data_IF_082887015465
#
_entry.id   IF_082887015465
#
_cell.length_a   1.000
_cell.length_b   1.000
_cell.length_c   1.000
_cell.angle_alpha   90.00
_cell.angle_beta   90.00
_cell.angle_gamma   90.00
#
_symmetry.space_group_name_H-M   'P 1'
#
loop_
_entity.id
_entity.type
_entity.pdbx_description
1 polymer ?
#
# COMPACT_ATOMS: atom_id res chain seq x y z
N UNK A 1 10.03 0.45 17.36
CA UNK A 1 9.26 1.26 16.06
C UNK A 1 8.56 2.64 15.62
N UNK A 2 7.75 2.43 16.54
CA UNK A 2 6.85 3.95 16.71
C UNK A 2 7.68 5.51 15.92
N UNK A 3 8.84 5.64 16.32
CA UNK A 3 10.34 6.62 15.92
C UNK A 3 10.64 6.24 15.01
N UNK A 4 10.14 5.28 13.48
CA UNK A 4 10.21 5.58 12.36
C UNK A 4 10.33 6.59 11.61
N UNK A 5 11.58 6.88 11.03
CA UNK A 5 11.92 8.15 10.27
C UNK A 5 11.94 7.88 8.62
N UNK A 6 11.18 8.60 7.66
CA UNK A 6 11.59 8.52 6.17
C UNK A 6 12.66 8.81 6.10
N UNK A 7 13.56 8.98 5.35
CA UNK A 7 15.18 9.26 4.88
C UNK A 7 14.64 9.08 3.34
N UNK A 8 15.61 10.39 2.61
CA UNK A 8 15.18 10.61 1.24
C UNK A 8 16.34 9.33 -0.19
N UNK A 9 17.00 9.08 0.68
CA UNK A 9 17.82 7.91 0.31
C UNK A 9 17.17 6.52 0.25
N UNK A 10 15.98 5.94 0.77
CA UNK A 10 15.05 4.89 0.65
C UNK A 10 14.98 4.79 -0.88
N UNK A 11 15.23 3.01 -0.65
CA UNK A 11 14.82 2.56 -1.92
C UNK A 11 13.58 2.22 -1.92
N UNK A 12 12.32 2.61 -3.14
CA UNK A 12 11.07 2.16 -3.27
C UNK A 12 11.46 0.67 -3.35
N UNK A 13 11.33 -0.50 -2.15
CA UNK A 13 11.00 -1.90 -1.89
C UNK A 13 10.73 -2.32 -0.85
N UNK A 14 10.39 -3.75 -0.72
CA UNK A 14 9.42 -4.20 0.15
C UNK A 14 9.58 -3.67 1.70
N UNK A 15 11.05 -3.45 1.79
CA UNK A 15 11.09 -2.59 3.10
C UNK A 15 10.67 -1.67 3.13
N UNK A 16 10.36 -1.06 2.64
CA UNK A 16 9.36 0.21 2.76
C UNK A 16 8.40 0.35 2.58
N UNK A 17 7.62 -0.69 2.52
CA UNK A 17 6.10 -1.37 2.79
C UNK A 17 5.91 -2.05 4.05
N UNK A 18 7.02 -2.89 4.39
CA UNK A 18 7.06 -3.38 5.77
C UNK A 18 7.27 -2.40 7.13
N UNK A 19 8.12 -1.74 6.90
CA UNK A 19 8.60 -0.08 7.85
C UNK A 19 6.80 1.08 8.36
N UNK A 20 6.70 0.97 6.53
CA UNK A 20 5.01 1.62 6.72
C UNK A 20 4.10 1.09 7.38
N UNK A 21 3.90 -0.37 7.17
CA UNK A 21 2.51 -1.10 7.71
C UNK A 21 3.10 -1.74 9.17
N UNK A 22 4.31 -1.26 9.74
CA UNK A 22 4.69 -1.80 10.83
C UNK A 22 4.69 -0.59 12.16
N UNK A 23 4.78 0.80 11.41
CA UNK A 23 4.68 2.22 11.71
C UNK A 23 3.16 2.58 12.08
N UNK A 24 2.44 2.03 11.01
CA UNK A 24 0.20 2.12 11.34
C UNK A 24 0.54 1.34 12.70
N UNK A 25 0.72 0.37 12.31
CA UNK A 25 0.32 -0.66 13.11
C UNK A 25 0.33 -0.51 14.45
N UNK A 26 1.50 -0.26 14.81
CA UNK A 26 2.29 0.87 16.25
C UNK A 26 1.68 1.76 16.72
N UNK A 27 0.90 2.40 16.21
CA UNK A 27 -0.39 3.24 16.57
C UNK A 27 -1.98 2.79 15.97
N UNK A 28 -1.56 1.71 16.06
CA UNK A 28 -3.02 0.62 16.35
C UNK A 28 -3.76 1.40 14.97
N UNK A 29 -3.33 1.43 13.98
CA UNK A 29 -4.05 1.80 12.64
C UNK A 29 -3.73 0.31 11.57
N UNK A 30 -4.71 -0.37 11.58
CA UNK A 30 -4.84 -1.46 10.75
C UNK A 30 -4.86 -0.69 9.28
N UNK A 31 -4.24 -1.56 8.42
CA UNK A 31 -3.90 -0.95 6.49
C UNK A 31 -3.75 -2.23 6.33
N UNK A 32 -4.80 -2.19 5.07
CA UNK A 32 -4.12 -3.26 3.98
C UNK A 32 -3.34 -2.78 3.15
N UNK A 33 -2.29 -3.46 2.37
CA UNK A 33 -1.45 -2.99 1.16
C UNK A 33 -2.63 -3.45 -0.37
N UNK A 34 -2.57 -2.34 -1.46
CA UNK A 34 -3.07 -2.35 -2.81
C UNK A 34 -2.09 -1.66 -3.62
N UNK A 35 -2.85 -1.78 -4.99
CA UNK A 35 -1.90 -1.52 -6.59
C UNK A 35 -1.22 -2.68 -7.01
N UNK A 36 -0.44 -2.02 -7.67
CA UNK A 36 0.74 -3.00 -8.31
C UNK A 36 1.34 -3.91 -7.48
N UNK A 37 1.81 -3.54 -6.55
CA UNK A 37 2.54 -4.77 -5.49
C UNK A 37 1.97 -6.02 -5.31
N UNK A 38 0.54 -5.67 -4.91
CA UNK A 38 -0.10 -6.95 -4.62
C UNK A 38 -0.27 -7.62 -5.90
N UNK A 39 -0.49 -7.19 -7.17
CA UNK A 39 -0.75 -7.76 -7.72
C UNK A 39 0.74 -8.60 -8.53
N UNK A 40 1.61 -8.20 -8.10
CA UNK A 40 3.00 -8.78 -8.06
C UNK A 40 3.08 -10.08 -7.57
N UNK A 41 2.35 -9.83 -5.92
CA UNK A 41 2.49 -10.82 -5.05
C UNK A 41 1.67 -12.16 -5.79
N UNK A 42 1.00 -11.95 -6.41
CA UNK A 42 0.14 -12.73 -6.95
C UNK A 42 0.35 -12.83 -8.66
N UNK A 43 1.78 -12.64 -8.23
CA UNK A 43 2.53 -13.17 -10.25
C UNK A 43 2.13 -12.68 -11.18
N UNK A 44 1.16 -11.74 -11.44
CA UNK A 44 1.71 -10.74 -12.11
C UNK A 44 2.71 -9.28 -12.45
N UNK A 45 3.48 -9.57 -13.85
CA UNK A 45 4.72 -8.70 -13.48
C UNK A 45 3.74 -7.46 -13.99
N UNK A 46 3.75 -6.72 -13.17
CA UNK A 46 3.38 -5.12 -13.19
C UNK A 46 5.02 -3.82 -12.94
N UNK A 47 4.91 -3.02 -13.37
CA UNK A 47 5.69 -2.25 -12.83
C UNK A 47 5.00 -1.29 -12.19
N UNK A 48 5.45 -1.66 -10.76
CA UNK A 48 5.32 -0.66 -9.66
C UNK A 48 5.33 0.82 -9.52
N UNK A 49 4.58 1.46 -9.46
CA UNK A 49 4.90 3.02 -9.66
C UNK A 49 4.35 3.60 -8.00
N UNK A 50 3.81 3.15 -7.50
CA UNK A 50 3.40 3.74 -5.86
C UNK A 50 3.03 2.35 -4.86
N UNK A 51 2.96 2.63 -3.64
CA UNK A 51 3.07 1.66 -2.72
C UNK A 51 1.55 2.49 -2.14
N UNK A 52 0.51 1.88 -2.48
CA UNK A 52 -1.00 2.23 -1.63
C UNK A 52 -1.69 1.58 -0.56
N UNK A 53 -1.91 2.51 0.13
CA UNK A 53 -2.38 1.68 1.57
C UNK A 53 -4.14 2.00 1.71
N UNK A 54 -5.03 0.96 2.01
CA UNK A 54 -6.02 1.02 2.42
C UNK A 54 -6.25 1.20 3.97
N UNK A 55 -7.07 2.25 4.60
CA UNK A 55 -6.88 2.79 6.23
C UNK A 55 -8.61 2.87 6.32
N UNK A 56 -9.26 2.02 7.16
CA UNK A 56 -10.41 2.73 8.00
C UNK A 56 -10.84 4.05 8.01
N UNK A 57 -11.73 4.36 7.23
CA UNK A 57 -12.39 5.94 7.25
C UNK A 57 -12.35 6.80 8.51
N UNK A 58 -12.31 5.82 9.26
CA UNK A 58 -12.19 6.76 10.91
C UNK A 58 -10.73 7.43 11.28
N UNK A 59 -9.57 6.51 10.47
CA UNK A 59 -8.24 6.21 11.18
C UNK A 59 -7.35 7.25 9.71
N UNK A 60 -7.93 7.65 8.22
CA UNK A 60 -7.27 8.24 7.37
C UNK A 60 -6.49 9.27 7.68
N UNK A 61 -6.96 10.08 8.75
CA UNK A 61 -6.76 11.46 9.04
C UNK A 61 -5.49 11.04 10.20
N UNK A 62 -5.14 10.05 10.56
CA UNK A 62 -4.59 9.94 11.99
C UNK A 62 -3.23 9.16 11.43
N UNK A 63 -3.66 8.65 10.39
CA UNK A 63 -2.42 7.88 9.80
C UNK A 63 -1.79 8.54 8.69
N UNK A 64 -2.29 9.50 7.84
CA UNK A 64 -1.69 10.90 7.29
C UNK A 64 -0.82 11.77 8.77
N UNK A 65 -1.30 11.99 9.22
CA UNK A 65 -0.66 12.93 10.17
C UNK A 65 0.62 11.90 10.99
N UNK A 66 0.11 10.62 10.85
CA UNK A 66 1.84 9.85 11.72
C UNK A 66 2.84 9.95 10.44
N UNK A 67 2.48 9.53 8.97
CA UNK A 67 3.49 9.53 7.93
C UNK A 67 4.12 10.57 7.88
N UNK A 68 3.21 11.85 7.99
CA UNK A 68 3.73 13.53 8.15
C UNK A 68 4.68 13.18 9.07
N UNK A 69 4.74 13.12 10.01
CA UNK A 69 5.42 13.37 11.29
C UNK A 69 6.98 12.17 11.42
N UNK A 70 6.64 11.01 10.80
CA UNK A 70 7.52 10.25 10.48
C UNK A 70 8.58 10.97 9.07
N UNK A 71 8.13 11.79 8.57
CA UNK A 71 8.99 12.79 8.06
C UNK A 71 8.37 12.23 6.43
N UNK A 72 7.62 11.50 6.13
CA UNK A 72 7.05 11.30 4.39
C UNK A 72 7.28 12.56 3.68
N UNK A 73 7.71 12.81 2.81
CA UNK A 73 7.68 14.39 2.07
C UNK A 73 6.47 14.38 1.08
N UNK A 74 5.42 15.13 2.22
CA UNK A 74 4.42 16.02 1.88
C UNK A 74 4.55 16.78 -0.08
N UNK A 75 3.37 16.02 -0.78
CA UNK A 75 3.33 16.56 -2.16
C UNK A 75 3.23 18.22 -1.82
N UNK A 76 4.24 19.20 -2.34
CA UNK A 76 3.41 20.77 -2.58
C UNK A 76 3.19 21.26 -3.66
N UNK A 77 2.62 20.43 -5.04
CA UNK A 77 2.16 20.88 -5.91
C UNK A 77 0.63 20.82 -5.73
N UNK A 78 -0.05 20.48 -4.61
CA UNK A 78 -1.47 20.53 -4.29
C UNK A 78 -2.46 20.47 -5.30
N UNK A 79 -3.35 20.97 -5.89
CA UNK A 79 -4.10 20.72 -6.71
C UNK A 79 -3.91 20.89 -8.26
N UNK A 80 -2.15 20.83 -8.46
CA UNK A 80 -1.91 20.67 -9.79
C UNK A 80 -1.05 19.56 -9.90
N UNK A 81 -1.23 18.37 -8.96
CA UNK A 81 -0.39 17.31 -8.80
C UNK A 81 -1.05 16.80 -9.41
N UNK A 82 -0.27 15.75 -10.54
CA UNK A 82 -0.38 14.56 -11.48
C UNK A 82 -0.95 13.55 -10.71
N UNK A 83 -0.96 13.14 -9.78
CA UNK A 83 -1.22 12.08 -9.09
C UNK A 83 -2.79 12.50 -8.16
N UNK A 84 -4.05 13.33 -7.88
CA UNK A 84 -5.07 13.72 -7.84
C UNK A 84 -5.65 14.32 -8.58
N UNK A 85 -5.18 13.95 -10.24
CA UNK A 85 -6.28 14.25 -11.73
C UNK A 85 -7.26 13.35 -11.81
N UNK A 86 -8.22 13.92 -12.40
CA UNK A 86 -9.89 12.94 -12.49
C UNK A 86 -8.66 12.24 -13.34
N UNK A 87 -7.99 12.52 -14.51
CA UNK A 87 -7.71 11.33 -15.53
C UNK A 87 -6.93 10.33 -15.45
N UNK A 88 -6.60 10.13 -13.79
CA UNK A 88 -5.85 8.95 -13.86
C UNK A 88 -6.81 7.93 -13.51
N UNK A 89 -5.99 6.36 -14.27
CA UNK A 89 -7.34 5.35 -14.32
C UNK A 89 -7.34 4.78 -13.09
N UNK A 90 -7.16 5.28 -11.64
CA UNK A 90 -7.51 4.58 -10.56
C UNK A 90 -7.88 5.91 -9.32
N UNK A 91 -8.70 5.43 -8.58
CA UNK A 91 -9.13 6.38 -7.73
C UNK A 91 -8.45 7.04 -6.61
N UNK A 92 -8.39 9.06 -6.91
CA UNK A 92 -8.03 9.21 -6.21
C UNK A 92 -7.77 9.17 -4.70
N UNK A 93 -5.91 9.22 -3.96
CA UNK A 93 -6.20 8.88 -2.63
C UNK A 93 -6.68 10.23 -2.09
N UNK A 94 -7.14 9.94 -0.81
CA UNK A 94 -6.95 10.77 0.55
C UNK A 94 -5.68 11.53 0.80
N UNK A 95 -4.69 10.87 0.70
CA UNK A 95 -3.25 11.56 0.82
C UNK A 95 -2.28 11.21 -0.08
N UNK A 96 -0.91 11.77 -0.34
CA UNK A 96 -0.17 10.87 -0.99
C UNK A 96 1.39 11.44 -0.99
N UNK A 97 2.63 10.82 -0.65
CA UNK A 97 3.61 11.44 0.18
C UNK A 97 4.90 10.78 -1.38
N UNK A 98 5.70 11.78 -1.74
CA UNK A 98 6.18 11.73 -3.14
C UNK A 98 7.57 11.38 -2.04
N UNK A 99 8.13 10.00 -2.36
CA UNK A 99 9.34 9.60 -1.90
C UNK A 99 10.56 9.60 -2.89
N UNK A 100 9.92 10.24 -4.32
CA UNK A 100 10.94 10.36 -5.18
C UNK A 100 10.93 11.35 -6.08
N UNK A 101 11.25 13.03 -5.45
CA UNK A 101 10.47 14.00 -6.30
C UNK A 101 11.68 14.98 -7.07
N UNK A 102 12.55 13.91 -7.98
CA UNK A 102 13.92 13.82 -8.96
C UNK A 102 12.79 13.89 -10.19
N UNK A 103 12.68 15.32 -10.99
CA UNK A 103 12.38 15.31 -12.67
C UNK A 103 10.64 14.90 -12.83
N UNK A 104 10.22 14.57 -14.04
CA UNK A 104 8.59 15.05 -14.15
C UNK A 104 8.16 14.34 -12.97
N UNK A 105 7.41 15.37 -12.51
CA UNK A 105 6.20 15.05 -11.27
C UNK A 105 5.17 13.74 -11.42
N UNK A 106 4.82 13.43 -12.87
CA UNK A 106 4.38 12.28 -13.34
C UNK A 106 4.93 10.69 -13.09
N UNK A 107 6.08 10.66 -12.72
CA UNK A 107 6.74 9.63 -12.47
C UNK A 107 7.70 9.87 -11.22
N UNK A 108 7.19 10.44 -10.52
CA UNK A 108 8.28 10.58 -8.42
C UNK A 108 7.07 8.97 -8.13
N UNK A 109 7.69 8.56 -7.54
CA UNK A 109 7.54 7.05 -6.63
C UNK A 109 6.75 7.66 -5.59
N UNK A 110 5.25 7.12 -5.04
CA UNK A 110 4.41 7.77 -4.10
C UNK A 110 4.26 6.60 -3.51
N UNK A 111 4.20 6.97 -1.89
CA UNK A 111 2.83 6.57 -1.23
C UNK A 111 1.73 6.94 -1.07
N UNK A 112 0.64 5.99 -1.34
CA UNK A 112 -0.89 6.68 -1.50
C UNK A 112 -1.45 6.43 -0.11
N UNK A 113 -2.36 6.63 0.67
CA UNK A 113 -3.58 6.32 1.51
C UNK A 113 -4.58 6.41 0.99
N UNK A 114 -5.48 5.71 0.74
CA UNK A 114 -6.97 5.05 0.30
C UNK A 114 -7.87 5.00 1.45
N UNK A 115 -9.01 5.56 1.70
CA UNK A 115 -10.65 5.64 2.75
C UNK A 115 -10.63 3.73 1.80
N UNK A 116 -11.30 2.71 2.90
CA UNK A 116 -11.80 1.74 2.70
C UNK A 116 -13.01 2.07 2.17
N UNK A 117 -13.74 3.26 1.86
CA UNK A 117 -15.01 3.43 1.30
C UNK A 117 -14.38 3.25 0.13
N UNK A 118 -13.70 4.03 0.09
CA UNK A 118 -13.19 4.76 -1.65
C UNK A 118 -12.72 3.21 -2.75
N UNK A 119 -12.53 2.56 -2.31
CA UNK A 119 -12.21 1.55 -3.10
C UNK A 119 -12.85 -0.41 -2.89
N UNK A 120 -13.06 -0.47 -1.37
CA UNK A 120 -13.53 -2.12 -0.75
C UNK A 120 -14.76 -1.49 0.21
N UNK A 121 -15.38 -0.57 -0.48
CA UNK A 121 -17.09 -0.36 0.58
C UNK A 121 -17.84 -1.75 0.69
N UNK A 122 -17.23 -3.22 -0.23
CA UNK A 122 -17.99 -4.09 0.10
C UNK A 122 -17.52 -4.92 1.35
N UNK A 123 -16.26 -5.04 1.60
CA UNK A 123 -15.13 -5.38 2.28
C UNK A 123 -15.61 -5.26 3.82
N UNK A 124 -15.36 -6.11 4.57
CA UNK A 124 -15.82 -6.69 6.35
C UNK A 124 -14.40 -5.33 6.71
N UNK A 125 -14.82 -5.29 7.92
CA UNK A 125 -13.63 -4.21 8.58
C UNK A 125 -12.34 -4.91 8.75
N UNK A 126 -11.70 -3.59 8.16
CA UNK A 126 -10.03 -4.13 8.82
C UNK A 126 -9.62 -4.40 9.92
N UNK A 127 -9.62 -5.22 10.61
CA UNK A 127 -9.06 -5.23 11.90
C UNK A 127 -7.75 -5.02 12.30
N UNK A 128 -7.55 -4.87 12.97
CA UNK A 128 -5.71 -4.38 14.25
C UNK A 128 -5.14 -5.97 14.09
N UNK A 129 -5.53 -6.97 13.86
CA UNK A 129 -5.74 -8.15 14.46
C UNK A 129 -5.25 -8.90 13.45
N UNK A 130 -3.88 -9.69 13.28
CA UNK A 130 -3.41 -10.44 12.18
C UNK A 130 -4.55 -11.25 11.70
N UNK A 131 -5.15 -11.24 11.13
CA UNK A 131 -5.92 -12.71 10.36
C UNK A 131 -5.70 -14.07 10.84
N UNK A 132 -6.95 -14.74 10.76
CA UNK A 132 -6.10 -16.38 10.85
C UNK A 132 -6.03 -16.55 9.75
N UNK A 133 -5.30 -17.99 9.94
CA UNK A 133 -4.76 -18.07 8.34
C UNK A 133 -5.66 -18.67 7.00
N UNK A 134 -7.19 -18.77 7.73
CA UNK A 134 -8.69 -19.23 6.60
C UNK A 134 -9.54 -18.32 6.50
N UNK A 135 -9.09 -16.83 7.17
CA UNK A 135 -9.62 -15.66 6.85
C UNK A 135 -10.09 -15.16 5.70
N UNK A 136 -11.63 -15.14 5.07
CA UNK A 136 -12.14 -15.39 3.72
C UNK A 136 -11.46 -14.09 2.80
N UNK A 137 -11.31 -12.86 3.45
CA UNK A 137 -11.43 -11.51 2.76
C UNK A 137 -9.77 -10.57 2.91
N UNK A 138 -9.12 -11.71 4.11
CA UNK A 138 -7.69 -11.00 3.83
C UNK A 138 -6.69 -11.83 4.37
N UNK A 139 -5.31 -11.34 4.42
CA UNK A 139 -4.35 -12.35 4.33
C UNK A 139 -2.83 -11.91 4.00
N UNK A 140 -2.05 -12.36 4.82
CA UNK A 140 -0.38 -11.48 4.65
C UNK A 140 -0.10 -11.81 3.31
N UNK A 141 0.93 -11.02 3.08
CA UNK A 141 1.43 -10.83 1.68
C UNK A 141 2.55 -12.04 1.74
N UNK A 142 3.09 -13.04 2.89
CA UNK A 142 3.63 -14.20 2.57
C UNK A 142 2.77 -15.18 2.98
N UNK A 143 1.37 -15.24 2.80
CA UNK A 143 0.78 -16.20 2.92
C UNK A 143 0.99 -17.51 2.03
N UNK A 144 0.94 -18.70 2.32
CA UNK A 144 0.80 -19.85 1.54
C UNK A 144 0.55 -19.68 0.00
N UNK A 145 -0.62 -19.43 0.07
CA UNK A 145 -1.79 -19.49 -0.99
C UNK A 145 -1.33 -18.14 -1.93
N UNK A 146 -0.75 -17.20 -1.90
CA UNK A 146 0.54 -16.61 -2.62
C UNK A 146 1.37 -18.09 -3.54
N UNK A 147 1.59 -17.53 -4.94
CA UNK A 147 3.09 -18.01 -5.18
C UNK A 147 4.18 -17.93 -5.10
N UNK A 148 5.26 -19.25 -4.80
CA UNK A 148 6.71 -19.16 -4.46
C UNK A 148 7.03 -17.64 -4.85
N UNK A 149 8.05 -16.91 -4.59
CA UNK A 149 9.21 -16.04 -4.68
C UNK A 149 10.06 -16.73 -6.05
N UNK A 150 9.50 -16.22 -6.76
CA UNK A 150 10.87 -16.46 -7.88
C UNK A 150 12.05 -14.85 -8.15
N UNK A 151 13.33 -15.14 -7.82
CA UNK A 151 14.05 -14.12 -7.73
C UNK A 151 14.44 -13.65 -9.00
N UNK A 152 14.16 -14.42 -9.85
CA UNK A 152 14.31 -14.19 -11.09
C UNK A 152 13.57 -13.13 -11.80
N UNK A 153 12.08 -13.48 -11.83
CA UNK A 153 11.04 -12.48 -11.93
C UNK A 153 10.44 -11.78 -10.89
N UNK A 154 11.21 -11.19 -9.47
CA UNK A 154 11.00 -10.64 -8.85
C UNK A 154 9.46 -10.82 -8.15
N UNK A 155 8.80 -11.77 -8.32
CA UNK A 155 7.22 -11.75 -7.99
C UNK A 155 7.24 -13.30 -6.91
N UNK A 156 5.98 -12.83 -6.78
CA UNK A 156 5.74 -13.78 -5.62
C UNK A 156 5.59 -13.34 -4.20
N UNK A 157 5.46 -14.30 -3.18
CA UNK A 157 4.91 -13.90 -1.94
C UNK A 157 6.40 -12.96 -1.13
N UNK A 158 5.88 -12.19 0.19
CA UNK A 158 6.90 -11.72 0.52
C UNK A 158 7.46 -12.72 1.59
N UNK A 159 8.81 -12.99 2.07
CA UNK A 159 9.68 -13.11 3.30
C UNK A 159 8.87 -13.71 4.58
N UNK A 160 8.93 -15.11 4.99
CA UNK A 160 8.40 -15.23 6.10
C UNK A 160 8.96 -13.87 7.49
N UNK A 161 10.10 -13.81 7.40
CA UNK A 161 11.23 -13.21 8.00
C UNK A 161 10.50 -11.33 7.85
N UNK A 162 9.62 -11.18 6.71
CA UNK A 162 9.19 -9.45 6.57
C UNK A 162 8.34 -9.15 7.71
N UNK A 163 8.28 -8.02 7.86
CA UNK A 163 7.24 -7.87 8.83
C UNK A 163 5.85 -8.20 8.48
N UNK A 164 4.48 -8.65 9.04
CA UNK A 164 3.27 -9.07 8.73
C UNK A 164 2.29 -7.69 7.72
N UNK A 165 2.57 -7.86 6.59
CA UNK A 165 1.45 -6.78 5.56
C UNK A 165 0.33 -8.00 5.43
N UNK A 166 -0.95 -6.73 5.70
CA UNK A 166 -2.12 -7.14 4.96
C UNK A 166 -2.17 -6.95 4.04
N UNK A 167 -3.00 -8.00 2.76
CA UNK A 167 -3.65 -7.79 1.44
C UNK A 167 -4.64 -8.03 1.89
N UNK A 168 -5.83 -7.83 1.00
CA UNK A 168 -7.09 -8.52 0.55
C UNK A 168 -6.90 -9.85 -0.06
N UNK A 169 -7.30 -10.59 0.03
CA UNK A 169 -7.58 -12.29 -0.40
C UNK A 169 -8.49 -11.57 -1.70
N UNK A 170 -7.96 -12.09 -2.79
CA UNK A 170 -8.80 -11.57 -4.14
C UNK A 170 -10.03 -13.00 -4.16
N UNK A 171 -11.05 -12.67 -3.58
CA UNK A 171 -11.89 -13.27 -4.41
C UNK A 171 -12.41 -13.61 -5.64
N UNK A 172 -11.96 -13.84 -6.59
CA UNK A 172 -12.25 -13.95 -8.44
C UNK A 172 -12.02 -12.90 -8.83
N UNK A 173 -12.28 -13.30 -10.11
CA UNK A 173 -11.48 -13.05 -10.88
C UNK A 173 -11.21 -12.00 -11.67
N UNK A 174 -9.77 -12.05 -12.91
CA UNK A 174 -9.37 -11.22 -14.08
C UNK A 174 -10.40 -10.10 -14.63
N UNK A 175 -11.32 -10.24 -14.12
CA UNK A 175 -12.60 -8.84 -14.78
C UNK A 175 -12.36 -7.95 -13.98
N UNK A 176 -12.57 -7.30 -13.30
CA UNK A 176 -12.31 -5.60 -12.53
C UNK A 176 -11.06 -5.20 -13.23
N UNK A 177 -10.34 -5.61 -14.00
CA UNK A 177 -9.90 -4.39 -14.67
C UNK A 177 -10.33 -3.86 -15.93
N UNK A 178 -11.15 -3.89 -16.26
CA UNK A 178 -11.71 -3.46 -17.28
C UNK A 178 -13.45 -3.05 -17.55
N UNK A 179 -13.51 -2.46 -16.43
CA UNK A 179 -15.26 -1.40 -16.88
C UNK A 179 -14.87 0.05 -16.93
#
# INVERSE_FOLDING_TARGET
>A
MADFKFRGDYTANKELVCSISRLLNAHGIPCLLWGDLVFNLYGVPLQVSDFSFVIPDELIDEARNILEAAKFPVCHLGQTCPAIQPNRPAPPPYAHFNIKQKGDPRKWFRVELHRKSDLLWTAPEISACTPDGDHPHYMLANDARLPEYSPRERLGRMDSTDYAVMIQLDAIPVQMLYS
#
